data_IF_361824590194
#
_entry.id   IF_361824590194
#
_cell.length_a   1.000
_cell.length_b   1.000
_cell.length_c   1.000
_cell.angle_alpha   90.00
_cell.angle_beta   90.00
_cell.angle_gamma   90.00
#
_symmetry.space_group_name_H-M   'P 1'
#
loop_
_entity.id
_entity.type
_entity.pdbx_description
1 polymer ?
#
# COMPACT_ATOMS: atom_id res chain seq x y z
N UNK A 1 11.37 17.29 -0.55
CA UNK A 1 10.70 15.62 -1.31
C UNK A 1 10.71 15.00 -0.54
N UNK A 2 9.85 13.74 -0.04
CA UNK A 2 10.10 12.40 0.66
C UNK A 2 11.07 11.63 -0.64
N UNK A 3 11.72 10.38 -0.01
CA UNK A 3 12.25 9.90 -1.26
C UNK A 3 11.50 8.27 -1.25
N UNK A 4 10.31 8.18 -1.14
CA UNK A 4 9.08 7.56 -1.37
C UNK A 4 8.04 8.03 -1.19
N UNK A 5 7.01 7.91 -2.10
CA UNK A 5 6.09 8.55 -1.95
C UNK A 5 4.90 7.28 -2.51
N UNK A 6 3.59 7.29 -2.05
CA UNK A 6 2.64 6.65 -2.78
C UNK A 6 1.46 7.75 -2.94
N UNK A 7 1.15 8.52 -3.64
CA UNK A 7 -0.64 9.25 -4.58
C UNK A 7 -1.64 8.51 -4.53
N UNK A 8 -2.62 8.56 -4.04
CA UNK A 8 -3.84 7.85 -4.11
C UNK A 8 -3.71 6.30 -4.89
N UNK A 9 -2.92 5.84 -4.61
CA UNK A 9 -2.59 4.48 -4.64
C UNK A 9 -3.55 3.23 -4.40
N UNK A 10 -4.08 2.61 -5.57
CA UNK A 10 -4.77 1.61 -5.73
C UNK A 10 -4.42 0.58 -5.99
N UNK A 11 -4.65 -0.50 -5.75
CA UNK A 11 -4.52 -2.11 -6.64
C UNK A 11 -5.59 -3.16 -6.23
N UNK A 12 -5.41 -3.39 -7.59
CA UNK A 12 -7.19 -4.30 -7.61
C UNK A 12 -6.24 -5.77 -8.17
N UNK A 13 -6.72 -6.92 -7.22
CA UNK A 13 -6.40 -8.53 -7.94
C UNK A 13 -7.67 -8.77 -8.62
N UNK A 14 -7.34 -9.44 -9.44
CA UNK A 14 -8.60 -10.67 -10.04
C UNK A 14 -8.16 -11.81 -9.99
N UNK A 15 -8.85 -12.53 -9.36
CA UNK A 15 -8.81 -14.18 -8.81
C UNK A 15 -10.02 -14.77 -9.31
N UNK A 16 -10.38 -15.18 -10.97
CA UNK A 16 -11.10 -15.04 -11.86
C UNK A 16 -12.30 -14.59 -11.88
N UNK A 17 -13.54 -14.59 -11.54
CA UNK A 17 -14.57 -13.17 -11.80
C UNK A 17 -14.81 -12.62 -10.29
N UNK A 18 -13.73 -12.60 -9.51
CA UNK A 18 -13.67 -12.31 -8.10
C UNK A 18 -12.60 -11.11 -8.23
N UNK A 19 -13.39 -9.77 -7.87
CA UNK A 19 -12.11 -8.52 -8.02
C UNK A 19 -12.04 -8.32 -6.78
N UNK A 20 -10.67 -8.21 -6.18
CA UNK A 20 -10.21 -7.81 -4.40
C UNK A 20 -9.26 -6.74 -4.67
N UNK A 21 -10.11 -5.50 -4.09
CA UNK A 21 -9.04 -4.21 -4.26
C UNK A 21 -8.36 -4.08 -2.99
N UNK A 22 -7.19 -4.70 -3.07
CA UNK A 22 -5.77 -4.72 -1.29
C UNK A 22 -5.63 -3.33 -1.38
N UNK A 23 -6.05 -2.34 -1.93
CA UNK A 23 -5.00 -0.90 -1.65
C UNK A 23 -6.01 0.27 -1.90
N UNK A 24 -6.69 0.98 -1.21
CA UNK A 24 -7.72 2.04 -1.86
C UNK A 24 -7.11 3.16 -1.31
N UNK A 25 -6.69 4.01 -2.13
CA UNK A 25 -6.30 5.77 -1.99
C UNK A 25 -5.08 5.67 -1.23
N UNK A 26 -4.26 5.17 -0.90
CA UNK A 26 -2.84 4.53 -0.07
C UNK A 26 -2.21 5.91 -0.60
N UNK A 27 -2.16 6.95 0.12
CA UNK A 27 -1.12 7.95 0.46
C UNK A 27 -0.01 7.77 1.53
N UNK A 28 0.99 7.72 1.29
CA UNK A 28 2.40 7.41 2.25
C UNK A 28 3.52 8.74 1.26
N UNK A 29 3.98 9.19 2.67
CA UNK A 29 5.50 9.74 2.22
C UNK A 29 6.83 9.31 3.49
N UNK A 30 7.95 8.83 2.86
CA UNK A 30 8.62 8.13 3.58
C UNK A 30 9.87 9.25 3.22
N UNK A 31 10.43 10.16 3.90
CA UNK A 31 11.31 10.77 4.47
C UNK A 31 12.82 10.35 4.31
N UNK A 32 13.91 10.48 3.76
CA UNK A 32 15.40 10.07 3.69
C UNK A 32 15.37 9.82 5.51
N UNK A 33 15.94 9.08 5.55
CA UNK A 33 16.43 8.35 6.73
C UNK A 33 15.74 8.00 7.85
N UNK A 34 14.51 8.02 7.77
CA UNK A 34 13.23 7.56 8.30
C UNK A 34 13.48 5.91 8.54
N UNK A 35 13.05 5.36 9.45
CA UNK A 35 12.96 4.02 10.38
C UNK A 35 11.59 3.48 10.34
N UNK A 36 10.74 3.08 9.81
CA UNK A 36 9.41 2.48 9.56
C UNK A 36 9.07 1.94 9.48
N UNK A 37 8.06 0.75 10.44
CA UNK A 37 7.32 -0.31 9.73
C UNK A 37 5.96 -0.34 10.01
N UNK A 38 5.86 -1.22 8.77
CA UNK A 38 3.76 -1.91 8.55
C UNK A 38 3.69 -2.96 8.94
N UNK A 39 2.45 -2.38 10.01
CA UNK A 39 1.45 -3.38 10.48
C UNK A 39 -0.01 -3.49 9.89
N UNK A 40 -0.67 -4.61 10.65
CA UNK A 40 -1.85 -4.89 10.54
C UNK A 40 -2.13 -6.52 9.83
N UNK A 41 -3.34 -6.99 10.17
CA UNK A 41 -3.32 -7.75 10.26
C UNK A 41 -3.40 -8.59 8.82
N UNK A 42 -3.65 -10.06 8.60
CA UNK A 42 -3.48 -11.08 7.49
C UNK A 42 -3.92 -10.13 6.52
N UNK A 43 -3.66 -10.04 5.34
CA UNK A 43 -4.76 -10.21 4.01
C UNK A 43 -5.05 -8.49 3.98
N UNK A 44 -4.09 -7.31 4.85
CA UNK A 44 -4.28 -5.54 4.74
C UNK A 44 -3.43 -5.17 4.17
N UNK A 45 -2.73 -5.73 2.74
CA UNK A 45 -2.45 -5.30 1.78
C UNK A 45 -0.96 -4.84 1.86
N UNK A 46 -0.08 -4.68 3.26
CA UNK A 46 1.04 -4.46 3.81
C UNK A 46 2.46 -4.92 2.55
N UNK A 47 2.23 -6.03 1.97
CA UNK A 47 3.43 -6.65 1.43
C UNK A 47 3.34 -6.39 -0.34
N UNK A 48 2.14 -5.87 -0.65
CA UNK A 48 1.61 -5.62 -1.89
C UNK A 48 2.18 -4.23 -2.07
#
# INVERSE_FOLDING_TARGET
MGIIQAIDLCKTYKLGEVSIEVLKDVNLVINQGEFVSLMGPSGSGKST
#
